data_IF_528512231841
#
_entry.id   IF_528512231841
#
_cell.length_a   1.000
_cell.length_b   1.000
_cell.length_c   1.000
_cell.angle_alpha   90.00
_cell.angle_beta   90.00
_cell.angle_gamma   90.00
#
_symmetry.space_group_name_H-M   'P 1'
#
loop_
_entity.id
_entity.type
_entity.pdbx_description
1 polymer ?
#
# COMPACT_ATOMS: atom_id res chain seq x y z
N UNK A 1 -26.42 49.18 -5.20
CA UNK A 1 -25.70 47.62 -4.79
C UNK A 1 -24.94 48.03 -3.48
N UNK A 2 -24.87 47.38 -2.39
CA UNK A 2 -23.69 47.62 -1.45
C UNK A 2 -22.66 46.36 -1.72
N UNK A 3 -21.41 46.46 -1.54
CA UNK A 3 -20.41 45.63 -1.20
C UNK A 3 -20.94 44.88 -0.39
N UNK A 4 -20.22 43.14 -0.18
CA UNK A 4 -20.31 42.76 1.28
C UNK A 4 -19.57 43.02 2.04
N UNK A 5 -19.97 43.05 3.03
CA UNK A 5 -18.96 43.95 4.30
C UNK A 5 -17.86 43.52 4.96
N UNK A 6 -17.37 42.12 4.43
CA UNK A 6 -16.13 41.64 4.39
C UNK A 6 -14.84 42.16 3.14
N UNK A 7 -15.72 42.28 2.02
CA UNK A 7 -14.63 43.54 0.96
C UNK A 7 -14.55 44.72 1.40
N UNK A 8 -15.54 45.31 2.09
CA UNK A 8 -15.46 46.74 2.75
C UNK A 8 -14.86 46.82 4.48
N UNK A 9 -14.27 45.56 4.77
CA UNK A 9 -13.67 45.98 5.95
C UNK A 9 -12.08 46.07 5.83
N UNK A 10 -11.47 45.02 4.61
CA UNK A 10 -10.63 44.79 4.07
C UNK A 10 -10.42 46.15 3.54
N UNK A 11 -10.96 46.78 2.69
CA UNK A 11 -10.64 48.09 2.34
C UNK A 11 -10.45 49.23 2.76
N UNK A 12 -11.48 48.95 3.82
CA UNK A 12 -11.27 50.34 5.02
C UNK A 12 -10.27 49.90 5.63
N UNK A 13 -9.61 49.23 6.26
CA UNK A 13 -7.48 48.38 6.48
C UNK A 13 -7.00 48.76 5.85
N UNK A 14 -6.99 48.58 4.81
CA UNK A 14 -5.56 49.17 3.62
C UNK A 14 -5.35 50.73 3.56
N UNK A 15 -7.03 51.06 3.94
CA UNK A 15 -6.99 52.46 3.35
C UNK A 15 -6.31 53.48 4.61
N UNK A 16 -6.56 52.78 5.91
CA UNK A 16 -5.86 52.65 7.07
C UNK A 16 -4.22 53.01 7.16
N UNK A 17 -3.78 51.55 6.62
CA UNK A 17 -2.63 51.20 6.69
C UNK A 17 -1.71 52.36 5.72
N UNK A 18 -2.52 52.50 4.12
CA UNK A 18 -1.91 53.59 3.32
C UNK A 18 -1.79 54.76 4.11
N UNK A 19 -2.80 55.42 4.64
CA UNK A 19 -2.62 56.46 5.50
C UNK A 19 -1.70 57.12 6.40
N UNK A 20 -1.39 55.52 7.03
CA UNK A 20 -0.58 56.18 8.47
C UNK A 20 1.00 55.89 7.83
N UNK A 21 1.09 54.98 6.54
CA UNK A 21 2.54 54.58 6.24
C UNK A 21 3.09 55.40 5.26
N UNK A 22 2.28 56.27 4.38
CA UNK A 22 2.48 57.03 3.52
C UNK A 22 3.10 56.41 2.14
N UNK A 23 3.38 55.13 1.43
CA UNK A 23 4.06 54.77 0.92
C UNK A 23 4.32 55.52 -0.69
N UNK A 24 5.43 55.56 -0.78
CA UNK A 24 5.88 55.79 -2.52
C UNK A 24 5.71 54.96 -3.59
N UNK A 25 5.99 53.97 -3.36
CA UNK A 25 5.00 53.10 -4.56
C UNK A 25 3.50 52.04 -3.48
N UNK A 26 2.66 53.01 -3.73
CA UNK A 26 1.22 52.26 -3.43
C UNK A 26 1.20 51.10 -3.85
N UNK A 27 1.29 50.92 -5.71
CA UNK A 27 1.20 49.20 -5.93
C UNK A 27 1.84 48.16 -5.34
N UNK A 28 3.12 48.59 -5.39
CA UNK A 28 3.78 47.68 -4.41
C UNK A 28 3.24 47.16 -2.95
N UNK A 29 2.78 48.16 -2.20
CA UNK A 29 2.46 48.09 -1.13
C UNK A 29 1.15 47.23 -0.59
N UNK A 30 0.30 47.53 -1.73
CA UNK A 30 -1.19 47.25 -1.80
C UNK A 30 -1.22 45.68 -1.84
N UNK A 31 0.06 45.28 -2.82
CA UNK A 31 0.79 43.34 -3.35
C UNK A 31 0.78 43.08 -1.88
N UNK A 32 1.98 43.87 -1.49
CA UNK A 32 2.70 43.10 0.31
C UNK A 32 1.52 42.85 1.15
N UNK A 33 0.67 43.98 1.03
CA UNK A 33 -0.59 44.19 2.14
C UNK A 33 -1.10 42.71 2.28
N UNK A 34 -1.68 42.41 1.10
CA UNK A 34 -2.72 41.26 0.81
C UNK A 34 -2.32 40.31 0.98
N UNK A 35 -0.84 39.78 0.50
CA UNK A 35 -0.03 38.98 0.79
C UNK A 35 0.31 38.17 2.12
N UNK A 36 0.44 39.41 3.35
CA UNK A 36 0.52 39.33 4.53
C UNK A 36 -0.59 39.25 5.46
N UNK A 37 -1.99 39.61 4.72
CA UNK A 37 -3.22 39.60 5.01
C UNK A 37 -3.86 37.76 4.49
N UNK A 38 -3.21 37.53 3.61
CA UNK A 38 -3.22 36.23 3.33
C UNK A 38 -3.00 35.02 3.91
N UNK A 39 -1.42 35.06 4.88
CA UNK A 39 -0.83 34.42 4.99
C UNK A 39 -1.07 34.27 6.71
N UNK A 40 -1.85 35.34 7.42
CA UNK A 40 -2.30 35.70 8.42
C UNK A 40 -3.48 34.50 8.42
N UNK A 41 -4.67 34.69 7.84
CA UNK A 41 -5.59 33.64 7.68
C UNK A 41 -5.31 31.95 7.16
N UNK A 42 -4.54 32.11 6.04
CA UNK A 42 -3.93 30.62 6.05
C UNK A 42 -3.32 30.41 7.61
N UNK A 43 -2.71 31.21 8.22
CA UNK A 43 -1.92 30.66 9.79
C UNK A 43 -3.05 30.03 10.77
N UNK A 44 -4.19 31.17 10.48
CA UNK A 44 -5.10 30.76 11.29
C UNK A 44 -6.08 29.75 10.83
N UNK A 45 -6.34 29.36 9.87
CA UNK A 45 -6.94 28.25 9.13
C UNK A 45 -6.33 27.10 9.87
N UNK A 46 -5.00 26.70 9.71
CA UNK A 46 -4.08 25.75 10.51
C UNK A 46 -4.53 25.73 11.74
N UNK A 47 -4.19 26.99 12.93
CA UNK A 47 -4.77 26.68 13.95
C UNK A 47 -6.12 26.02 14.31
N UNK A 48 -7.43 26.98 13.77
CA UNK A 48 -8.17 26.06 14.72
C UNK A 48 -8.69 24.67 13.48
N UNK A 49 -7.95 24.08 12.83
CA UNK A 49 -7.61 22.86 12.06
C UNK A 49 -6.97 21.69 13.43
N UNK A 50 -6.16 22.49 13.84
CA UNK A 50 -5.16 21.94 15.36
C UNK A 50 -6.50 21.60 16.37
N UNK A 51 -7.43 23.01 16.98
CA UNK A 51 -8.26 22.72 17.67
C UNK A 51 -9.62 21.98 17.35
N UNK A 52 -9.72 21.66 15.98
CA UNK A 52 -10.94 20.62 15.91
C UNK A 52 -10.68 19.41 15.76
N UNK A 53 -9.55 18.44 16.58
CA UNK A 53 -9.60 17.34 16.40
C UNK A 53 -9.27 16.35 17.61
N UNK A 54 -10.15 17.04 18.70
CA UNK A 54 -10.76 16.84 19.91
C UNK A 54 -12.64 17.14 19.78
N UNK A 55 -13.03 16.25 18.57
CA UNK A 55 -14.04 15.76 18.45
C UNK A 55 -14.81 15.47 17.09
N UNK A 56 -14.88 14.22 16.56
CA UNK A 56 -16.06 13.21 15.92
C UNK A 56 -16.14 14.30 14.49
N UNK A 57 -15.69 12.94 13.16
CA UNK A 57 -16.07 13.16 12.01
C UNK A 57 -15.72 14.58 11.09
N UNK A 58 -14.81 13.98 10.00
CA UNK A 58 -14.34 14.93 9.24
C UNK A 58 -15.60 15.04 8.34
N UNK A 59 -16.28 15.93 8.02
CA UNK A 59 -17.05 16.23 7.51
C UNK A 59 -16.27 17.50 6.35
N UNK A 60 -16.53 17.09 5.03
CA UNK A 60 -15.94 17.65 4.30
C UNK A 60 -16.21 19.09 3.18
N UNK A 61 -15.66 20.21 4.38
CA UNK A 61 -16.52 21.51 3.77
C UNK A 61 -15.30 22.32 2.79
N UNK A 62 -14.91 22.18 1.57
CA UNK A 62 -14.82 23.05 0.38
C UNK A 62 -15.50 23.59 0.45
N UNK A 63 -16.18 25.16 -0.28
CA UNK A 63 -16.22 26.01 -1.15
C UNK A 63 -15.79 26.15 -2.31
N UNK A 64 -16.90 25.87 -3.38
CA UNK A 64 -16.42 25.59 -4.61
C UNK A 64 -17.07 24.78 -5.56
N UNK A 65 -18.67 25.42 -5.57
CA UNK A 65 -19.81 25.00 -6.66
C UNK A 65 -19.02 24.71 -8.27
N UNK A 66 -18.93 23.38 -8.45
CA UNK A 66 -19.20 22.74 -9.93
C UNK A 66 -18.47 21.18 -10.18
N UNK A 67 -19.48 20.23 -9.25
CA UNK A 67 -19.28 19.35 -9.66
C UNK A 67 -19.65 18.84 -11.20
N UNK A 68 -18.38 18.40 -12.14
CA UNK A 68 -18.95 17.77 -13.43
C UNK A 68 -19.47 16.47 -13.91
N UNK A 69 -19.85 15.62 -12.94
CA UNK A 69 -20.72 14.96 -13.00
C UNK A 69 -22.01 14.70 -12.36
N UNK A 70 -22.45 14.71 -12.53
CA UNK A 70 -24.22 14.54 -12.03
C UNK A 70 -24.98 15.34 -12.58
N UNK A 71 -25.58 14.14 -13.50
CA UNK A 71 -27.09 14.01 -14.46
C UNK A 71 -28.43 14.43 -13.49
N UNK A 72 -28.84 15.85 -13.90
CA UNK A 72 -29.94 16.27 -12.94
C UNK A 72 -31.22 15.39 -14.28
N UNK A 73 -31.57 15.05 -14.07
CA UNK A 73 -33.13 14.33 -14.37
C UNK A 73 -34.12 15.54 -13.73
N UNK A 74 -34.76 16.32 -14.51
CA UNK A 74 -36.08 16.33 -14.11
C UNK A 74 -36.85 16.95 -15.69
N UNK A 75 -37.88 16.28 -15.61
CA UNK A 75 -38.78 16.08 -16.44
C UNK A 75 -40.14 16.70 -16.38
N UNK A 76 -40.58 17.41 -17.08
CA UNK A 76 -42.07 17.99 -17.57
C UNK A 76 -42.76 18.37 -18.91
N UNK A 77 -43.74 17.63 -18.60
CA UNK A 77 -44.88 17.36 -19.85
C UNK A 77 -44.66 16.29 -21.16
N UNK A 78 -45.76 15.80 -21.71
CA UNK A 78 -47.29 15.49 -20.92
C UNK A 78 -47.91 14.77 -22.34
N UNK A 79 -48.95 14.41 -21.37
CA UNK A 79 -50.10 13.93 -22.83
C UNK A 79 -50.74 12.46 -22.85
N UNK A 80 -51.63 11.78 -22.17
CA UNK A 80 -52.37 11.06 -22.98
C UNK A 80 -52.31 9.77 -23.38
N UNK A 81 -53.50 8.64 -23.16
CA UNK A 81 -54.93 8.95 -22.76
C UNK A 81 -55.06 6.48 -22.81
N UNK A 82 -55.90 6.28 -21.78
CA UNK A 82 -57.08 5.27 -21.64
C UNK A 82 -56.09 3.80 -21.98
N UNK A 83 -56.88 2.61 -21.21
CA UNK A 83 -57.94 2.66 -20.40
C UNK A 83 -58.40 1.19 -20.41
N UNK A 84 -58.55 0.61 -18.67
CA UNK A 84 -59.08 -0.67 -18.49
C UNK A 84 -58.28 -2.03 -18.48
N UNK A 85 -58.90 -3.47 -17.33
CA UNK A 85 -58.08 -4.25 -16.97
C UNK A 85 -58.93 -5.81 -16.98
N UNK A 86 -58.77 -6.74 -16.82
CA UNK A 86 -57.94 -7.16 -15.05
C UNK A 86 -57.08 -8.82 -15.13
N UNK A 87 -56.35 -9.11 -14.00
CA UNK A 87 -55.92 -10.28 -13.80
C UNK A 87 -54.73 -10.69 -13.12
N UNK A 88 -54.64 -11.13 -12.12
CA UNK A 88 -53.91 -12.17 -10.98
C UNK A 88 -52.18 -12.45 -11.55
N UNK A 89 -51.60 -12.64 -10.83
CA UNK A 89 -49.98 -13.24 -10.62
C UNK A 89 -49.08 -12.71 -9.80
N UNK A 90 -48.87 -13.21 -8.49
CA UNK A 90 -47.56 -13.80 -7.51
C UNK A 90 -46.51 -12.49 -7.81
N UNK A 91 -46.21 -12.26 -6.33
CA UNK A 91 -44.69 -11.33 -6.39
C UNK A 91 -43.13 -12.32 -5.94
N UNK A 92 -42.79 -12.44 -6.87
CA UNK A 92 -41.11 -12.41 -7.09
C UNK A 92 -40.11 -11.48 -6.64
N UNK A 93 -39.47 -11.42 -5.70
CA UNK A 93 -38.52 -10.60 -5.32
C UNK A 93 -37.25 -11.22 -6.07
N UNK A 94 -36.82 -10.25 -7.52
CA UNK A 94 -35.90 -10.28 -7.89
C UNK A 94 -34.19 -10.13 -7.00
N UNK A 95 -33.31 -11.01 -7.15
CA UNK A 95 -31.77 -11.23 -6.96
C UNK A 95 -31.05 -10.42 -7.94
N UNK A 96 -30.27 -9.37 -7.63
CA UNK A 96 -29.20 -9.14 -8.52
C UNK A 96 -27.91 -9.67 -8.40
N UNK A 97 -28.19 -10.93 -8.69
CA UNK A 97 -26.59 -11.51 -8.86
C UNK A 97 -25.40 -10.73 -10.29
N UNK A 98 -24.37 -10.27 -9.21
CA UNK A 98 -23.42 -9.46 -10.13
C UNK A 98 -22.39 -10.24 -10.05
N UNK A 99 -22.59 -11.51 -11.17
CA UNK A 99 -21.26 -12.12 -11.53
C UNK A 99 -20.55 -11.61 -13.04
N UNK A 100 -19.73 -11.35 -12.96
CA UNK A 100 -18.54 -11.13 -14.34
C UNK A 100 -18.55 -9.31 -14.18
N UNK A 101 -17.71 -8.65 -13.68
CA UNK A 101 -17.51 -7.37 -13.96
C UNK A 101 -15.73 -7.95 -14.89
N UNK A 102 -15.69 -7.76 -15.98
CA UNK A 102 -14.50 -7.28 -16.74
C UNK A 102 -13.85 -5.81 -16.44
N UNK A 103 -12.30 -6.33 -15.79
CA UNK A 103 -12.01 -4.86 -15.56
C UNK A 103 -10.81 -4.33 -16.69
N UNK A 104 -11.46 -3.66 -17.26
CA UNK A 104 -11.57 -2.37 -18.74
C UNK A 104 -10.19 -1.70 -17.89
N UNK A 105 -8.80 -1.96 -17.82
CA UNK A 105 -7.72 -0.81 -17.52
C UNK A 105 -7.69 0.59 -18.70
N UNK A 106 -7.67 1.87 -17.96
CA UNK A 106 -7.96 3.18 -18.42
C UNK A 106 -7.04 3.44 -19.86
N UNK A 107 -6.50 2.79 -20.39
CA UNK A 107 -5.46 2.78 -21.68
C UNK A 107 -6.56 2.04 -22.69
N UNK A 108 -7.81 1.45 -22.93
CA UNK A 108 -8.40 1.37 -24.25
C UNK A 108 -8.86 2.55 -25.43
N UNK A 109 -7.95 3.15 -26.50
CA UNK A 109 -9.10 3.51 -27.49
C UNK A 109 -10.37 2.82 -27.77
N UNK A 110 -11.62 3.52 -27.39
CA UNK A 110 -12.77 3.46 -28.37
C UNK A 110 -12.78 4.01 -29.73
N UNK A 111 -12.74 3.64 -30.63
CA UNK A 111 -13.87 4.14 -32.12
C UNK A 111 -14.44 2.50 -32.85
N UNK A 112 -15.58 2.32 -32.92
CA UNK A 112 -16.51 1.16 -32.91
C UNK A 112 -16.13 0.95 -34.60
N UNK A 113 -15.97 -0.78 -34.87
CA UNK A 113 -15.74 -1.28 -36.41
C UNK A 113 -17.17 -1.21 -37.30
N UNK A 114 -17.39 -0.64 -38.77
CA UNK A 114 -18.53 -0.82 -39.10
C UNK A 114 -17.53 -1.67 -40.10
N UNK A 115 -18.17 -2.95 -40.69
CA UNK A 115 -17.60 -3.45 -41.50
C UNK A 115 -18.32 -3.22 -42.79
N UNK A 116 -18.03 -3.69 -44.35
CA UNK A 116 -17.64 -4.59 -45.60
C UNK A 116 -16.95 -4.28 -46.74
N UNK A 117 -16.28 -5.05 -47.01
CA UNK A 117 -15.48 -5.57 -48.64
C UNK A 117 -15.58 -4.32 -49.11
N UNK A 118 -13.86 -4.74 -50.07
CA UNK A 118 -13.52 -6.13 -50.61
C UNK A 118 -12.44 -5.90 -51.57
N UNK A 119 -11.72 -6.99 -51.96
CA UNK A 119 -10.60 -7.02 -52.64
C UNK A 119 -8.90 -6.70 -52.41
N UNK A 120 -8.26 -7.56 -52.86
CA UNK A 120 -6.86 -7.66 -53.28
C UNK A 120 -5.53 -6.98 -53.06
N UNK A 121 -4.92 -8.04 -52.40
CA UNK A 121 -3.05 -8.09 -52.68
C UNK A 121 -2.30 -7.21 -52.46
N UNK A 122 -1.18 -6.91 -51.48
CA UNK A 122 0.32 -7.21 -51.75
C UNK A 122 1.00 -6.25 -50.74
N UNK A 123 2.14 -6.86 -49.75
CA UNK A 123 2.97 -6.46 -49.65
C UNK A 123 3.48 -5.11 -49.10
N UNK A 124 3.99 -5.09 -48.19
CA UNK A 124 4.86 -4.40 -47.82
C UNK A 124 5.02 -3.51 -46.29
N UNK A 125 5.66 -3.73 -44.92
CA UNK A 125 5.46 -2.88 -43.81
C UNK A 125 5.65 -1.42 -44.39
N UNK A 126 5.59 -0.28 -43.78
CA UNK A 126 5.51 0.99 -43.39
C UNK A 126 4.65 1.97 -42.90
N UNK A 127 5.02 2.36 -41.81
CA UNK A 127 4.71 2.88 -40.60
C UNK A 127 4.71 4.10 -40.85
N UNK A 128 4.15 4.94 -42.02
CA UNK A 128 4.25 6.51 -42.40
C UNK A 128 3.29 7.29 -41.15
N UNK A 129 4.04 8.13 -40.56
CA UNK A 129 4.46 9.63 -41.58
C UNK A 129 3.43 10.11 -42.46
N UNK A 130 2.31 11.26 -41.70
CA UNK A 130 1.51 12.01 -42.34
C UNK A 130 0.94 12.81 -41.83
N UNK A 131 1.20 13.81 -41.29
CA UNK A 131 1.44 15.44 -41.96
C UNK A 131 0.63 16.30 -43.08
N UNK A 132 -0.67 16.91 -42.70
CA UNK A 132 -1.24 17.35 -43.35
C UNK A 132 -0.62 19.29 -43.98
N UNK A 133 -0.33 19.09 -45.17
CA UNK A 133 0.13 19.87 -46.17
C UNK A 133 -1.20 21.41 -46.29
N UNK A 134 -0.62 22.18 -46.39
CA UNK A 134 -1.90 23.00 -47.28
C UNK A 134 -1.03 23.73 -48.29
N UNK A 135 -1.88 23.49 -49.44
CA UNK A 135 -0.95 24.46 -51.09
C UNK A 135 -0.96 25.69 -50.73
N UNK A 136 0.30 26.48 -51.38
CA UNK A 136 0.28 27.63 -52.58
C UNK A 136 1.34 27.41 -53.38
N UNK A 137 1.55 28.27 -54.70
CA UNK A 137 2.26 28.50 -55.49
C UNK A 137 2.87 30.02 -54.97
N UNK A 138 4.15 29.47 -56.05
CA UNK A 138 4.76 30.92 -56.83
C UNK A 138 6.25 31.52 -55.86
N UNK A 139 7.66 31.17 -56.78
CA UNK A 139 8.06 32.03 -57.10
C UNK A 139 9.20 32.69 -56.52
N UNK A 140 11.02 32.36 -57.22
CA UNK A 140 11.83 32.79 -56.23
C UNK A 140 11.62 34.91 -56.03
N UNK A 141 12.54 34.38 -55.08
CA UNK A 141 13.30 36.37 -54.94
C UNK A 141 14.14 36.70 -53.73
N UNK A 142 15.37 36.65 -53.70
CA UNK A 142 16.66 37.00 -53.02
C UNK A 142 16.81 38.27 -52.14
N UNK A 143 17.28 38.36 -50.77
CA UNK A 143 17.59 39.50 -50.09
C UNK A 143 16.51 40.44 -49.70
N UNK A 144 16.54 40.31 -48.02
CA UNK A 144 17.32 41.71 -47.23
C UNK A 144 17.06 40.95 -45.98
N UNK A 145 18.18 41.51 -45.12
CA UNK A 145 18.00 41.14 -43.21
C UNK A 145 17.21 42.56 -42.93
N UNK A 146 17.00 42.12 -41.71
CA UNK A 146 16.14 42.49 -40.56
C UNK A 146 16.05 41.67 -39.37
N UNK A 147 16.23 42.15 -38.33
CA UNK A 147 17.04 41.34 -37.27
C UNK A 147 16.16 40.40 -36.40
N UNK A 148 16.26 39.31 -35.77
CA UNK A 148 16.01 38.11 -34.78
C UNK A 148 15.47 38.72 -33.43
N UNK A 149 14.16 38.77 -33.79
CA UNK A 149 13.95 39.19 -32.34
C UNK A 149 14.28 37.69 -31.21
N UNK A 150 15.55 37.98 -30.69
CA UNK A 150 15.71 36.98 -29.59
C UNK A 150 14.34 36.30 -28.47
N UNK A 151 14.14 35.46 -28.57
CA UNK A 151 12.79 34.77 -28.00
C UNK A 151 13.71 34.47 -26.38
N UNK A 152 13.33 35.23 -25.55
CA UNK A 152 13.77 35.08 -23.79
C UNK A 152 13.13 34.36 -23.83
N UNK A 153 12.98 32.66 -23.30
CA UNK A 153 12.76 32.22 -22.65
C UNK A 153 12.96 30.25 -23.48
N UNK A 154 14.18 30.42 -23.87
CA UNK A 154 14.77 28.71 -23.69
C UNK A 154 14.74 28.42 -22.44
N UNK A 155 14.06 28.02 -21.36
CA UNK A 155 14.03 27.07 -20.31
C UNK A 155 15.28 26.31 -20.45
N UNK A 156 16.73 26.18 -19.26
CA UNK A 156 17.43 24.94 -19.14
C UNK A 156 16.50 23.64 -19.49
N UNK A 157 17.39 22.78 -20.19
CA UNK A 157 16.88 21.32 -20.59
C UNK A 157 16.92 20.69 -19.17
N UNK A 158 17.24 21.42 -18.16
CA UNK A 158 17.46 20.96 -16.56
C UNK A 158 15.77 21.58 -15.78
N UNK A 159 15.09 21.91 -16.65
CA UNK A 159 14.00 22.82 -15.37
C UNK A 159 13.09 21.16 -15.59
N UNK A 160 13.55 20.15 -14.63
CA UNK A 160 12.75 18.96 -14.44
C UNK A 160 13.15 19.45 -13.28
N UNK A 161 12.07 20.54 -12.29
CA UNK A 161 11.94 21.00 -11.03
C UNK A 161 11.13 19.65 -10.13
N UNK A 162 12.28 18.38 -9.90
CA UNK A 162 11.74 17.35 -8.39
C UNK A 162 10.38 16.95 -8.87
N UNK A 163 10.06 16.32 -10.27
CA UNK A 163 8.81 16.05 -10.53
C UNK A 163 8.79 14.78 -10.11
N UNK A 164 7.81 14.45 -8.96
CA UNK A 164 7.94 12.82 -8.32
C UNK A 164 7.50 11.62 -9.99
N UNK A 165 8.19 11.39 -10.01
CA UNK A 165 7.95 9.96 -11.37
C UNK A 165 7.64 8.65 -10.64
N UNK A 166 6.69 8.14 -10.94
CA UNK A 166 6.07 6.74 -10.72
C UNK A 166 7.32 5.96 -10.96
N UNK A 167 7.38 5.05 -9.80
CA UNK A 167 7.98 3.34 -9.95
C UNK A 167 7.13 2.36 -9.86
N UNK A 168 7.62 1.15 -10.76
CA UNK A 168 7.07 0.33 -10.59
C UNK A 168 7.94 -1.26 -10.35
N UNK A 169 6.68 -2.12 -10.01
CA UNK A 169 8.04 -3.21 -10.31
C UNK A 169 7.43 -4.45 -10.93
N UNK A 170 7.87 -5.97 -11.24
CA UNK A 170 7.25 -6.83 -12.30
C UNK A 170 5.92 -6.86 -11.32
N UNK A 171 4.65 -7.28 -11.83
CA UNK A 171 3.33 -8.14 -11.62
C UNK A 171 4.10 -9.38 -11.16
N UNK A 172 3.54 -9.64 -9.98
CA UNK A 172 3.57 -10.91 -9.60
C UNK A 172 2.08 -11.79 -9.47
N UNK A 173 1.73 -12.95 -9.90
CA UNK A 173 0.04 -13.60 -9.15
C UNK A 173 0.24 -14.48 -8.74
N UNK A 174 0.12 -14.41 -7.56
CA UNK A 174 0.27 -15.58 -6.35
C UNK A 174 -0.57 -16.69 -6.46
N UNK A 175 -1.53 -16.28 -7.41
CA UNK A 175 -3.33 -17.21 -7.58
C UNK A 175 -2.84 -18.05 -8.78
N UNK A 176 -1.90 -17.73 -10.15
CA UNK A 176 -1.93 -18.30 -10.90
C UNK A 176 -1.61 -19.29 -10.66
N UNK A 177 -2.21 -20.78 -11.06
CA UNK A 177 -2.24 -22.07 -10.66
C UNK A 177 -0.75 -22.92 -11.51
N UNK A 178 -0.10 -21.85 -12.52
CA UNK A 178 0.73 -22.39 -13.36
C UNK A 178 2.02 -22.14 -12.24
N UNK A 179 2.23 -21.60 -11.43
CA UNK A 179 3.33 -21.20 -10.73
C UNK A 179 3.38 -22.20 -9.60
N UNK A 180 2.95 -23.32 -9.30
CA UNK A 180 3.00 -24.50 -8.35
C UNK A 180 4.18 -25.17 -8.00
N UNK A 181 5.04 -25.13 -9.11
CA UNK A 181 6.17 -25.76 -9.03
C UNK A 181 7.50 -25.04 -9.04
N UNK A 182 7.49 -23.54 -8.58
CA UNK A 182 8.83 -23.04 -7.99
C UNK A 182 8.74 -23.02 -6.64
N UNK A 183 10.63 -23.47 -6.27
CA UNK A 183 10.60 -23.67 -4.88
C UNK A 183 11.62 -22.70 -5.13
N UNK A 184 11.88 -22.03 -3.84
CA UNK A 184 12.68 -21.19 -3.32
C UNK A 184 13.99 -21.60 -3.28
N UNK A 185 14.82 -20.71 -4.44
CA UNK A 185 16.26 -21.77 -4.46
C UNK A 185 17.26 -21.18 -2.72
N UNK A 186 17.51 -22.61 -3.03
CA UNK A 186 18.53 -22.96 -1.65
C UNK A 186 19.71 -22.79 -2.36
N UNK A 187 20.92 -22.40 -1.45
CA UNK A 187 22.60 -22.54 -1.68
C UNK A 187 22.92 -22.73 -0.14
N UNK A 188 23.53 -23.90 -0.06
CA UNK A 188 23.83 -24.49 1.26
C UNK A 188 25.13 -23.10 1.83
N UNK A 189 24.86 -23.28 2.79
CA UNK A 189 25.85 -22.42 3.57
C UNK A 189 26.24 -22.76 5.30
N UNK A 190 27.40 -22.51 5.63
CA UNK A 190 27.95 -22.69 6.82
C UNK A 190 26.83 -22.13 7.91
N UNK A 191 26.88 -22.72 9.46
CA UNK A 191 26.53 -22.26 10.01
C UNK A 191 26.60 -20.81 10.41
N UNK A 192 27.88 -20.67 10.48
CA UNK A 192 28.78 -19.64 10.70
C UNK A 192 28.50 -18.12 9.91
N UNK A 193 28.12 -18.39 8.44
CA UNK A 193 27.93 -17.46 7.61
C UNK A 193 26.84 -17.42 7.69
N UNK A 194 25.62 -18.16 7.96
CA UNK A 194 24.56 -17.51 8.21
C UNK A 194 24.37 -16.52 9.38
N UNK A 195 24.82 -16.82 10.12
CA UNK A 195 25.29 -15.86 11.66
C UNK A 195 25.98 -14.68 11.13
N UNK A 196 26.78 -14.77 10.36
CA UNK A 196 26.93 -13.48 10.02
C UNK A 196 26.00 -12.44 8.98
N UNK A 197 25.30 -13.22 7.83
CA UNK A 197 24.44 -12.51 6.70
C UNK A 197 23.16 -11.91 8.00
N UNK A 198 22.80 -12.94 8.85
CA UNK A 198 21.82 -12.64 9.47
C UNK A 198 22.41 -11.34 10.61
N UNK A 199 23.26 -11.07 10.82
CA UNK A 199 23.62 -9.86 11.81
C UNK A 199 23.73 -9.08 10.44
N UNK A 200 24.52 -8.85 9.54
CA UNK A 200 24.50 -7.98 8.10
C UNK A 200 22.91 -7.38 8.10
N UNK A 201 22.07 -8.55 7.59
CA UNK A 201 20.73 -8.16 7.23
C UNK A 201 19.63 -7.05 8.67
N UNK A 202 20.15 -7.31 9.71
CA UNK A 202 19.39 -7.12 10.76
C UNK A 202 18.92 -6.02 10.84
N UNK A 203 19.86 -4.54 10.46
CA UNK A 203 20.08 -3.18 10.47
C UNK A 203 18.65 -2.68 9.20
N UNK A 204 18.87 -3.92 8.17
CA UNK A 204 18.06 -3.30 6.45
C UNK A 204 16.72 -3.32 7.01
N UNK A 205 15.68 -2.25 6.65
CA UNK A 205 14.30 -1.87 7.31
C UNK A 205 13.27 -2.92 5.86
N UNK A 206 14.03 -3.30 5.03
CA UNK A 206 13.30 -4.92 3.80
C UNK A 206 13.41 -5.95 4.48
N UNK A 207 14.51 -6.08 6.17
CA UNK A 207 14.53 -7.58 6.55
C UNK A 207 13.96 -7.83 8.40
N UNK A 208 13.78 -6.20 8.47
CA UNK A 208 14.06 -5.87 9.71
C UNK A 208 12.47 -6.66 10.50
N UNK A 209 11.25 -6.58 9.39
CA UNK A 209 9.51 -7.14 10.03
C UNK A 209 9.74 -8.51 8.97
N UNK A 210 10.27 -9.20 8.63
CA UNK A 210 10.43 -10.77 8.37
C UNK A 210 10.45 -11.57 9.23
N UNK A 211 9.65 -12.44 9.20
CA UNK A 211 9.50 -13.55 10.50
C UNK A 211 10.66 -14.49 10.33
N UNK A 212 10.75 -15.63 11.31
CA UNK A 212 12.01 -16.37 11.26
C UNK A 212 12.21 -17.62 10.30
N UNK A 213 10.55 -17.61 9.41
CA UNK A 213 11.01 -18.54 8.66
C UNK A 213 11.04 -17.32 6.79
N UNK A 214 10.09 -16.81 6.85
CA UNK A 214 10.59 -15.86 5.54
C UNK A 214 12.49 -15.11 6.04
N UNK A 215 12.93 -15.19 6.97
CA UNK A 215 14.37 -14.88 7.45
C UNK A 215 15.26 -15.93 6.62
N UNK A 216 15.04 -16.86 7.14
CA UNK A 216 15.22 -18.15 7.07
C UNK A 216 15.46 -18.54 5.31
N UNK A 217 14.43 -18.38 5.02
CA UNK A 217 14.21 -18.74 3.45
C UNK A 217 15.07 -17.24 2.28
N UNK A 218 15.03 -16.14 2.65
CA UNK A 218 16.14 -15.77 2.33
C UNK A 218 16.80 -15.40 2.38
N UNK A 219 17.59 -16.05 3.58
CA UNK A 219 19.02 -15.69 3.62
C UNK A 219 19.59 -17.39 2.80
N UNK A 220 18.73 -18.39 3.00
CA UNK A 220 18.87 -19.75 1.83
C UNK A 220 18.94 -19.28 0.53
N UNK A 221 18.39 -18.21 0.07
CA UNK A 221 18.18 -17.62 -1.49
C UNK A 221 19.45 -17.22 -1.77
N UNK A 222 20.22 -16.63 -0.63
CA UNK A 222 21.28 -15.73 -1.38
C UNK A 222 22.40 -16.13 -2.07
N UNK A 223 22.92 -15.83 -3.43
CA UNK A 223 23.72 -17.01 -4.14
C UNK A 223 25.56 -16.72 -3.55
N UNK A 224 26.38 -17.31 -3.43
CA UNK A 224 27.61 -16.90 -3.28
C UNK A 224 28.04 -15.99 -5.00
N UNK A 225 28.61 -14.78 -5.02
CA UNK A 225 29.38 -14.13 -6.17
C UNK A 225 30.84 -13.86 -5.88
N UNK A 226 31.77 -14.40 -6.25
CA UNK A 226 33.15 -14.51 -6.32
C UNK A 226 33.45 -13.44 -6.93
N UNK A 227 34.60 -12.21 -6.84
CA UNK A 227 34.94 -11.38 -7.33
C UNK A 227 36.55 -12.05 -7.38
N UNK A 228 36.79 -11.65 -8.76
CA UNK A 228 38.13 -12.72 -9.08
C UNK A 228 39.37 -11.48 -8.18
N UNK A 229 39.32 -10.29 -8.98
CA UNK A 229 40.57 -9.28 -8.47
C UNK A 229 40.16 -7.85 -8.26
N UNK A 230 40.68 -6.63 -7.98
CA UNK A 230 40.55 -5.47 -7.85
C UNK A 230 39.96 -4.65 -9.30
N UNK A 231 39.17 -3.52 -9.20
CA UNK A 231 38.96 -2.98 -9.84
C UNK A 231 37.42 -3.32 -10.90
N UNK A 232 37.02 -4.62 -10.67
CA UNK A 232 35.65 -5.18 -11.45
C UNK A 232 34.69 -4.20 -10.89
N UNK A 233 33.86 -3.96 -11.46
CA UNK A 233 32.74 -2.88 -11.27
C UNK A 233 31.54 -3.79 -11.06
N UNK A 234 31.12 -4.13 -10.11
CA UNK A 234 29.84 -4.78 -9.32
C UNK A 234 29.05 -4.38 -10.02
N UNK A 235 28.68 -2.88 -9.87
CA UNK A 235 27.26 -2.10 -9.98
C UNK A 235 27.90 -1.41 -10.83
N UNK A 236 27.05 -0.50 -11.55
CA UNK A 236 27.43 0.53 -12.50
C UNK A 236 26.14 1.58 -12.84
N UNK A 237 26.42 2.48 -12.48
CA UNK A 237 25.18 4.04 -12.21
C UNK A 237 24.62 4.09 -13.49
N UNK A 238 23.69 3.96 -12.77
CA UNK A 238 22.09 4.44 -14.16
C UNK A 238 21.56 2.43 -14.66
N UNK A 239 22.52 1.82 -14.38
CA UNK A 239 22.17 0.46 -14.95
C UNK A 239 20.93 0.24 -14.32
N UNK A 240 19.92 -1.19 -14.99
CA UNK A 240 18.72 -1.52 -14.11
C UNK A 240 19.00 -2.11 -13.00
N UNK A 241 18.56 -1.91 -11.89
CA UNK A 241 18.85 -2.74 -10.89
C UNK A 241 18.20 -4.00 -10.40
N UNK A 242 19.17 -5.21 -10.29
CA UNK A 242 18.34 -6.36 -10.70
C UNK A 242 18.56 -7.21 -9.13
N UNK A 243 20.25 -7.07 -8.14
CA UNK A 243 20.36 -7.69 -7.16
C UNK A 243 20.49 -6.87 -6.00
N UNK A 244 19.99 -7.33 -4.60
CA UNK A 244 20.84 -7.05 -3.55
C UNK A 244 22.01 -7.59 -3.38
N UNK A 245 22.91 -7.38 -2.68
CA UNK A 245 24.50 -7.53 -2.47
C UNK A 245 24.95 -7.36 -0.81
N UNK A 246 25.33 -8.33 -0.49
CA UNK A 246 25.85 -8.59 0.91
C UNK A 246 27.61 -9.20 0.87
N UNK A 247 28.18 -8.12 1.75
CA UNK A 247 29.71 -8.36 1.64
C UNK A 247 30.00 -9.40 2.47
N UNK A 248 30.51 -10.44 2.54
CA UNK A 248 31.33 -11.41 2.89
C UNK A 248 32.52 -11.43 2.94
N UNK A 249 33.24 -10.88 2.22
CA UNK A 249 34.70 -10.44 2.43
C UNK A 249 35.39 -9.92 1.14
N UNK A 250 36.26 -9.04 1.24
CA UNK A 250 36.79 -8.04 0.41
C UNK A 250 36.35 -6.57 1.02
N UNK A 251 36.59 -5.79 0.11
CA UNK A 251 36.57 -4.16 -0.21
C UNK A 251 36.16 -3.72 -1.38
N UNK A 252 34.91 -2.96 -1.00
CA UNK A 252 34.05 -2.13 -2.19
C UNK A 252 34.14 -0.54 -1.97
N UNK A 253 34.43 -0.05 -2.99
CA UNK A 253 34.36 1.42 -3.44
C UNK A 253 33.24 2.32 -4.15
N UNK A 254 32.11 2.40 -3.26
CA UNK A 254 31.14 3.66 -4.04
C UNK A 254 31.10 4.89 -4.15
N UNK A 255 31.36 4.91 -5.43
CA UNK A 255 31.48 6.06 -6.28
C UNK A 255 29.68 6.32 -7.01
N UNK A 256 29.80 8.41 -6.91
CA UNK A 256 28.41 8.99 -7.41
C UNK A 256 29.05 10.09 -8.48
N UNK A 257 28.59 9.85 -10.18
CA UNK A 257 28.85 10.66 -10.50
C UNK A 257 27.25 11.81 -10.77
N UNK A 258 27.35 12.65 -10.91
CA UNK A 258 26.64 14.00 -10.79
C UNK A 258 25.50 14.42 -11.90
N UNK A 259 26.19 13.17 -12.96
CA UNK A 259 25.68 13.12 -13.98
C UNK A 259 24.61 12.28 -14.32
N UNK A 260 24.19 11.06 -13.29
CA UNK A 260 23.65 10.01 -13.21
C UNK A 260 23.84 9.04 -14.06
N UNK A 261 25.00 8.90 -14.75
CA UNK A 261 25.51 8.14 -15.47
C UNK A 261 27.04 8.09 -15.86
N UNK A 262 27.88 7.05 -15.69
CA UNK A 262 29.42 6.73 -15.81
C UNK A 262 29.29 7.59 -17.21
N UNK A 263 30.75 8.27 -17.10
CA UNK A 263 30.93 9.09 -18.12
C UNK A 263 32.77 8.61 -18.58
N UNK A 264 32.73 8.71 -20.24
CA UNK A 264 34.16 8.33 -20.64
C UNK A 264 35.44 9.45 -20.05
N UNK A 265 36.17 8.27 -19.30
CA UNK A 265 37.65 8.90 -19.27
C UNK A 265 37.74 8.66 -17.49
N UNK A 266 39.22 8.84 -17.12
CA UNK A 266 39.48 9.01 -15.67
C UNK A 266 38.85 8.96 -14.48
N UNK A 267 37.79 10.35 -14.92
CA UNK A 267 36.89 10.73 -13.75
C UNK A 267 36.07 10.59 -13.47
N UNK A 268 35.31 9.64 -14.62
CA UNK A 268 34.17 9.62 -15.74
C UNK A 268 33.16 8.64 -14.46
N UNK A 269 33.63 8.25 -13.36
CA UNK A 269 32.80 7.18 -12.02
C UNK A 269 32.58 8.38 -11.38
N UNK A 270 32.92 9.56 -11.30
CA UNK A 270 32.38 10.10 -10.28
C UNK A 270 33.52 10.30 -8.96
N UNK A 271 32.55 10.85 -7.80
CA UNK A 271 33.42 11.06 -6.37
C UNK A 271 33.44 9.52 -6.14
N UNK A 272 34.35 9.60 -4.94
CA UNK A 272 34.41 8.18 -4.28
C UNK A 272 33.38 9.11 -2.83
N UNK A 273 32.13 8.01 -2.94
CA UNK A 273 31.25 8.71 -1.44
C UNK A 273 31.51 7.74 -0.14
N UNK A 274 31.63 6.13 -0.24
CA UNK A 274 31.87 5.42 0.27
C UNK A 274 32.66 4.62 0.28
N UNK A 275 33.08 3.68 1.83
CA UNK A 275 33.21 2.04 1.25
C UNK A 275 32.68 0.79 1.86
N UNK A 276 32.32 -0.17 1.43
CA UNK A 276 31.58 -1.04 2.15
C UNK A 276 32.92 -2.28 2.38
N UNK A 277 32.90 -2.63 3.56
CA UNK A 277 33.81 -4.24 3.92
C UNK A 277 32.65 -5.15 5.04
N UNK A 278 33.54 -6.10 4.96
CA UNK A 278 32.50 -7.32 5.02
C UNK A 278 31.27 -6.98 6.45
N UNK A 279 30.23 -7.58 6.24
CA UNK A 279 28.65 -7.23 7.37
C UNK A 279 28.07 -6.37 6.51
N UNK A 280 28.47 -5.56 5.48
CA UNK A 280 27.58 -4.72 5.36
C UNK A 280 27.17 -4.74 3.56
N UNK A 281 25.91 -4.18 3.60
CA UNK A 281 24.86 -4.36 2.41
C UNK A 281 25.15 -3.40 1.17
N UNK A 282 24.75 -3.80 -0.07
CA UNK A 282 24.15 -2.30 -0.68
C UNK A 282 23.53 -2.82 -2.02
N UNK A 283 22.65 -2.05 -2.20
CA UNK A 283 21.69 -1.78 -3.88
C UNK A 283 20.25 -2.58 -3.41
N UNK A 284 20.00 -2.29 -1.74
CA UNK A 284 18.55 -2.90 -1.15
C UNK A 284 17.36 -2.08 -2.25
N UNK A 285 17.87 -1.27 -2.86
CA UNK A 285 16.29 -0.48 -3.11
C UNK A 285 16.04 -1.53 -4.95
N UNK A 286 16.72 -1.83 -5.04
CA UNK A 286 16.84 -2.76 -6.28
C UNK A 286 16.18 -4.17 -5.78
N UNK A 287 15.90 -4.46 -4.74
CA UNK A 287 14.63 -5.69 -3.85
C UNK A 287 13.41 -4.58 -4.08
N UNK A 288 13.13 -3.43 -4.20
CA UNK A 288 11.49 -3.18 -3.56
C UNK A 288 11.07 -2.82 -5.33
N UNK A 289 11.85 -1.99 -6.45
CA UNK A 289 10.91 -1.24 -7.12
C UNK A 289 12.36 -1.89 -8.89
N UNK A 290 11.98 -1.23 -9.85
CA UNK A 290 12.79 -1.26 -10.83
C UNK A 290 13.36 0.24 -11.21
N UNK A 291 14.53 0.58 -10.45
CA UNK A 291 14.88 1.93 -10.35
C UNK A 291 16.38 1.56 -11.32
N UNK A 292 17.05 2.35 -11.93
CA UNK A 292 18.09 2.42 -12.02
C UNK A 292 19.30 2.65 -11.04
N UNK A 293 19.93 1.99 -11.02
CA UNK A 293 21.33 2.08 -9.82
C UNK A 293 21.51 3.74 -9.47
N UNK A 294 21.66 4.16 -8.47
CA UNK A 294 22.16 5.45 -7.84
C UNK A 294 23.71 5.71 -7.77
N UNK A 295 24.67 4.54 -7.76
CA UNK A 295 26.19 4.65 -7.93
C UNK A 295 26.61 3.59 -8.61
N UNK A 296 28.12 3.82 -8.58
CA UNK A 296 29.05 2.65 -9.04
C UNK A 296 29.67 1.74 -7.95
N UNK A 297 29.42 0.66 -8.09
CA UNK A 297 30.47 0.14 -6.98
C UNK A 297 31.38 -0.91 -7.45
N UNK A 298 32.77 -0.45 -6.82
CA UNK A 298 33.93 -1.16 -7.71
C UNK A 298 34.75 -2.07 -6.33
N UNK A 299 35.26 -2.91 -6.80
CA UNK A 299 36.55 -3.99 -5.77
C UNK A 299 37.53 -3.25 -5.68
N UNK A 300 37.98 -2.73 -4.73
CA UNK A 300 39.40 -2.49 -4.28
C UNK A 300 40.74 -4.15 -4.33
N UNK A 301 39.81 -4.76 -4.11
CA UNK A 301 40.41 -6.58 -3.81
C UNK A 301 39.76 -7.50 -4.13
N UNK A 302 40.21 -8.69 -4.48
CA UNK A 302 39.43 -9.63 -4.57
C UNK A 302 38.29 -10.31 -3.42
N UNK A 303 37.37 -10.84 -3.11
CA UNK A 303 36.22 -11.00 -1.92
C UNK A 303 35.36 -11.79 -2.63
N UNK A 304 34.47 -11.43 -1.71
CA UNK A 304 33.10 -12.42 -2.05
C UNK A 304 31.85 -11.78 -1.49
N UNK A 305 30.68 -11.94 -2.81
CA UNK A 305 29.46 -11.40 -2.32
C UNK A 305 28.30 -12.19 -2.29
N UNK A 306 27.48 -11.99 -1.50
CA UNK A 306 26.21 -12.77 -1.50
C UNK A 306 25.29 -11.46 -2.50
N UNK A 307 24.54 -12.26 -2.97
CA UNK A 307 23.81 -11.74 -3.95
C UNK A 307 22.00 -11.96 -3.94
N UNK A 308 21.34 -11.50 -3.69
CA UNK A 308 19.86 -11.92 -4.11
C UNK A 308 18.75 -10.83 -5.24
N UNK A 309 18.38 -11.81 -5.84
CA UNK A 309 17.41 -10.92 -6.74
C UNK A 309 16.25 -10.68 -6.65
N UNK A 310 15.53 -9.83 -7.23
CA UNK A 310 14.00 -9.25 -6.95
C UNK A 310 13.35 -10.13 -7.07
N UNK A 311 13.13 -10.79 -7.78
CA UNK A 311 12.02 -11.76 -8.04
C UNK A 311 11.80 -12.48 -6.90
N UNK A 312 12.98 -13.18 -6.83
CA UNK A 312 13.09 -14.06 -5.50
C UNK A 312 12.29 -13.62 -4.02
N UNK A 313 13.31 -12.52 -4.25
CA UNK A 313 12.82 -11.92 -2.81
C UNK A 313 11.56 -11.32 -2.36
N UNK A 314 10.80 -10.94 -3.48
CA UNK A 314 9.06 -10.31 -3.45
C UNK A 314 8.28 -11.74 -3.45
N UNK A 315 9.00 -12.78 -4.48
CA UNK A 315 7.85 -14.07 -4.13
C UNK A 315 7.99 -14.81 -2.69
N UNK A 316 9.06 -14.74 -2.61
CA UNK A 316 8.99 -15.52 -1.16
C UNK A 316 8.20 -14.59 0.03
N UNK A 317 8.40 -13.02 0.14
CA UNK A 317 7.49 -12.70 0.61
C UNK A 317 5.76 -12.88 0.71
N UNK A 318 5.65 -12.77 -0.70
CA UNK A 318 3.91 -12.64 -1.72
C UNK A 318 3.73 -14.03 -1.26
N UNK A 319 4.56 -15.14 -0.83
CA UNK A 319 3.71 -16.63 -1.01
C UNK A 319 3.88 -17.16 0.27
N UNK A 320 4.36 -16.59 1.25
CA UNK A 320 4.21 -16.27 2.46
C UNK A 320 3.23 -16.10 3.12
N UNK A 321 3.11 -14.71 2.74
CA UNK A 321 1.78 -14.06 2.99
C UNK A 321 0.48 -14.52 2.48
N UNK A 322 0.91 -15.15 1.42
CA UNK A 322 -0.45 -15.89 0.41
C UNK A 322 -0.87 -16.93 0.80
N UNK A 323 -0.02 -18.24 1.06
CA UNK A 323 -0.34 -19.31 2.31
C UNK A 323 -0.72 -19.15 3.33
N UNK A 324 -0.14 -17.69 4.23
CA UNK A 324 -0.71 -17.84 5.25
C UNK A 324 -2.03 -16.90 5.74
N UNK A 325 -2.32 -16.36 4.25
CA UNK A 325 -3.99 -15.86 4.21
C UNK A 325 -4.99 -17.09 3.99
N UNK A 326 -4.25 -18.20 2.87
CA UNK A 326 -5.08 -19.65 2.39
C UNK A 326 -5.71 -20.27 3.41
N UNK A 327 -4.32 -20.46 4.70
CA UNK A 327 -4.33 -20.91 5.82
C UNK A 327 -5.58 -20.62 6.89
N UNK A 328 -5.74 -19.67 6.53
CA UNK A 328 -6.74 -18.61 7.57
C UNK A 328 -7.65 -18.79 7.08
N UNK A 329 -8.12 -18.47 5.73
CA UNK A 329 -9.40 -18.46 5.14
C UNK A 329 -9.72 -19.54 5.67
N UNK A 330 -9.09 -21.12 5.15
CA UNK A 330 -9.57 -22.57 5.29
C UNK A 330 -9.87 -22.51 6.62
N UNK A 331 -9.54 -22.19 7.90
CA UNK A 331 -9.50 -22.36 9.19
C UNK A 331 -11.09 -21.75 9.08
N UNK A 332 -11.10 -20.18 9.01
CA UNK A 332 -12.20 -19.50 9.65
C UNK A 332 -13.15 -20.15 8.89
N UNK A 333 -13.12 -20.90 7.78
CA UNK A 333 -14.48 -21.44 7.01
C UNK A 333 -14.60 -22.34 7.90
N UNK A 334 -14.11 -23.16 8.27
CA UNK A 334 -14.14 -24.53 9.28
C UNK A 334 -15.14 -23.95 10.30
N UNK A 335 -14.86 -22.39 11.40
CA UNK A 335 -14.72 -22.19 12.47
C UNK A 335 -16.41 -21.95 12.41
N UNK A 336 -17.77 -22.70 13.18
CA UNK A 336 -19.08 -22.37 12.92
C UNK A 336 -19.82 -20.90 13.02
N UNK A 337 -18.76 -20.66 14.20
CA UNK A 337 -18.92 -18.92 14.61
C UNK A 337 -19.34 -18.23 13.15
N UNK A 338 -18.16 -18.49 12.28
CA UNK A 338 -18.18 -17.41 10.84
C UNK A 338 -18.73 -17.63 9.64
N UNK A 339 -19.13 -19.08 10.16
CA UNK A 339 -19.96 -19.90 8.88
C UNK A 339 -20.70 -18.88 8.10
N UNK A 340 -21.63 -17.83 8.95
CA UNK A 340 -22.38 -16.85 8.22
C UNK A 340 -21.48 -15.51 7.21
N UNK A 341 -20.50 -15.56 7.52
CA UNK A 341 -19.34 -14.01 7.33
C UNK A 341 -19.51 -14.27 5.28
N UNK A 342 -19.25 -13.65 4.96
CA UNK A 342 -19.06 -13.79 3.16
C UNK A 342 -17.28 -14.38 3.42
N UNK A 343 -16.73 -14.88 2.05
CA UNK A 343 -15.61 -14.82 2.01
C UNK A 343 -14.88 -13.77 2.30
N UNK A 344 -15.08 -12.92 1.11
CA UNK A 344 -14.57 -10.94 1.53
C UNK A 344 -14.62 -10.56 3.21
N UNK A 345 -15.81 -10.96 3.97
CA UNK A 345 -15.20 -10.79 5.33
C UNK A 345 -14.50 -11.62 5.76
N UNK A 346 -14.31 -12.76 5.51
CA UNK A 346 -13.50 -14.03 6.62
C UNK A 346 -11.84 -12.89 6.00
N UNK A 347 -11.82 -13.02 4.69
CA UNK A 347 -10.88 -12.49 3.95
C UNK A 347 -10.13 -11.00 5.06
N UNK A 348 -10.88 -10.05 5.13
CA UNK A 348 -10.49 -9.35 6.34
C UNK A 348 -10.05 -9.74 7.24
N UNK A 349 -10.46 -10.84 8.14
CA UNK A 349 -10.34 -11.23 9.72
C UNK A 349 -9.18 -12.08 9.55
N UNK A 350 -9.16 -12.66 8.66
CA UNK A 350 -7.65 -13.74 7.80
C UNK A 350 -6.23 -12.42 7.58
N UNK A 351 -6.34 -11.14 7.29
CA UNK A 351 -5.61 -10.06 7.19
C UNK A 351 -5.25 -9.79 8.66
N UNK A 352 -6.08 -9.72 9.50
CA UNK A 352 -5.71 -9.10 10.87
C UNK A 352 -5.22 -10.19 11.91
N UNK A 353 -5.36 -11.41 11.33
CA UNK A 353 -5.25 -12.47 12.85
C UNK A 353 -3.69 -12.57 12.73
N UNK A 354 -3.32 -12.82 14.69
CA UNK A 354 -2.05 -13.10 14.63
C UNK A 354 -1.83 -14.32 15.16
N UNK A 355 -0.58 -15.32 14.47
CA UNK A 355 -0.82 -16.63 15.54
C UNK A 355 0.52 -16.24 16.91
N UNK A 356 -0.37 -16.95 17.79
CA UNK A 356 -0.05 -16.98 19.54
C UNK A 356 0.01 -18.50 19.49
N UNK A 357 1.41 -18.64 20.41
CA UNK A 357 1.97 -20.47 20.77
C UNK A 357 1.34 -20.14 22.04
N UNK A 358 1.02 -21.29 22.60
CA UNK A 358 1.27 -21.27 24.06
C UNK A 358 1.63 -22.54 24.29
N UNK A 359 2.48 -23.34 25.83
CA UNK A 359 3.10 -24.65 25.92
C UNK A 359 2.02 -25.23 27.19
N UNK A 360 2.14 -26.58 27.35
CA UNK A 360 1.21 -27.18 27.98
C UNK A 360 1.28 -26.55 29.46
N UNK A 361 -0.11 -26.31 30.20
CA UNK A 361 -0.14 -25.53 31.24
C UNK A 361 -0.01 -24.11 31.44
N UNK A 362 0.49 -23.65 30.23
CA UNK A 362 0.38 -22.15 30.51
C UNK A 362 -0.68 -21.57 30.57
N UNK A 363 -0.85 -20.50 31.16
CA UNK A 363 -2.43 -19.50 31.46
C UNK A 363 -2.33 -18.31 30.08
N UNK A 364 -3.39 -18.47 29.12
CA UNK A 364 -3.52 -17.89 28.17
C UNK A 364 -4.06 -16.52 28.56
N UNK A 365 -5.22 -16.51 29.78
CA UNK A 365 -6.27 -15.07 29.93
C UNK A 365 -6.03 -15.90 31.37
N UNK A 366 -5.98 -14.69 32.21
CA UNK A 366 -5.92 -14.82 34.05
C UNK A 366 -7.63 -14.01 34.14
N UNK A 367 -8.33 -14.73 35.22
CA UNK A 367 -9.51 -13.95 35.79
C UNK A 367 -9.15 -12.76 36.17
N UNK A 368 -10.15 -12.08 35.88
CA UNK A 368 -9.92 -10.39 36.50
C UNK A 368 -9.52 -9.72 35.70
N UNK A 369 -8.10 -9.78 35.13
CA UNK A 369 -7.22 -9.40 33.88
C UNK A 369 -8.33 -7.97 32.88
N UNK A 370 -7.73 -7.26 32.31
CA UNK A 370 -8.57 -6.52 31.10
C UNK A 370 -8.33 -6.93 30.00
N UNK A 371 -9.67 -7.53 29.30
CA UNK A 371 -9.45 -8.05 28.30
C UNK A 371 -9.27 -7.39 26.69
N UNK A 372 -8.12 -7.23 26.28
CA UNK A 372 -7.87 -6.26 25.02
C UNK A 372 -7.56 -7.41 23.72
N UNK A 373 -7.60 -8.77 23.68
CA UNK A 373 -7.80 -9.26 22.70
C UNK A 373 -8.72 -10.96 22.62
N UNK A 374 -9.01 -11.29 21.68
CA UNK A 374 -9.75 -12.38 21.53
C UNK A 374 -9.04 -13.39 20.26
N UNK A 375 -9.55 -14.65 20.87
CA UNK A 375 -8.48 -15.87 20.54
C UNK A 375 -9.67 -16.96 19.96
N UNK A 376 -9.42 -17.22 19.07
CA UNK A 376 -9.70 -18.43 18.30
C UNK A 376 -8.53 -19.84 18.02
N UNK A 377 -8.97 -20.83 18.58
CA UNK A 377 -7.95 -22.01 18.75
C UNK A 377 -8.13 -22.71 17.52
N UNK A 378 -6.77 -22.55 17.24
CA UNK A 378 -6.57 -23.30 15.94
C UNK A 378 -5.68 -24.92 15.92
N UNK A 379 -5.38 -24.84 17.04
CA UNK A 379 -5.12 -26.64 17.38
C UNK A 379 -4.29 -26.48 18.95
N UNK A 380 -4.43 -27.88 19.32
CA UNK A 380 -4.53 -28.25 20.50
C UNK A 380 -5.56 -28.35 21.51
N UNK A 381 -5.68 -27.83 22.85
CA UNK A 381 -6.79 -28.31 23.72
C UNK A 381 -6.79 -26.82 25.15
N UNK A 382 -7.43 -26.25 25.08
CA UNK A 382 -7.67 -25.46 26.27
C UNK A 382 -8.80 -25.59 26.95
N UNK A 383 -9.06 -24.89 28.67
CA UNK A 383 -9.84 -25.26 29.19
C UNK A 383 -10.15 -24.01 29.92
N UNK A 384 -10.93 -23.70 30.44
CA UNK A 384 -11.70 -22.39 31.21
C UNK A 384 -12.01 -22.59 32.87
N UNK A 385 -11.21 -21.98 33.40
CA UNK A 385 -11.22 -22.61 34.83
C UNK A 385 -11.53 -21.46 35.91
N UNK A 386 -12.74 -21.05 36.70
CA UNK A 386 -12.64 -20.26 37.70
C UNK A 386 -12.22 -20.03 39.09
N UNK A 387 -11.48 -19.05 39.40
CA UNK A 387 -11.50 -19.16 40.60
C UNK A 387 -12.60 -19.75 41.66
N UNK A 388 -12.11 -20.80 42.64
CA UNK A 388 -12.69 -21.56 43.53
C UNK A 388 -13.85 -22.39 42.79
N UNK A 389 -13.89 -22.58 41.39
CA UNK A 389 -14.65 -23.98 40.97
C UNK A 389 -13.13 -25.15 40.77
N UNK A 390 -13.54 -26.32 41.37
CA UNK A 390 -12.90 -27.75 41.19
C UNK A 390 -13.06 -28.29 39.62
N UNK A 391 -14.10 -27.53 38.46
CA UNK A 391 -14.63 -28.28 37.64
C UNK A 391 -14.03 -26.94 36.62
N UNK A 392 -13.62 -27.71 35.26
CA UNK A 392 -13.86 -26.84 34.45
C UNK A 392 -15.13 -26.48 33.95
N UNK A 393 -15.14 -24.91 33.68
CA UNK A 393 -16.55 -24.35 33.10
C UNK A 393 -17.15 -24.66 31.50
N UNK A 394 -15.89 -24.85 30.97
CA UNK A 394 -15.99 -25.43 29.17
C UNK A 394 -14.38 -25.84 28.73
N UNK A 395 -14.10 -27.00 28.03
CA UNK A 395 -13.22 -27.12 27.53
C UNK A 395 -13.61 -26.43 26.00
N UNK A 396 -11.84 -25.87 25.58
CA UNK A 396 -12.31 -25.57 23.87
C UNK A 396 -11.01 -26.71 23.01
N UNK A 397 -11.89 -26.67 21.91
CA UNK A 397 -10.95 -27.80 20.65
C UNK A 397 -11.20 -26.69 19.72
N UNK A 398 -10.14 -27.39 18.42
CA UNK A 398 -10.13 -26.63 17.36
C UNK A 398 -11.01 -26.02 17.05
N UNK A 399 -11.65 -24.67 16.59
CA UNK A 399 -12.33 -24.10 15.74
C UNK A 399 -13.45 -23.20 16.73
N UNK A 400 -12.96 -23.28 18.28
CA UNK A 400 -13.86 -22.97 19.66
C UNK A 400 -12.92 -21.70 19.78
N UNK A 401 -13.66 -21.10 20.53
CA UNK A 401 -12.98 -19.36 20.42
C UNK A 401 -13.05 -19.01 22.20
N UNK A 402 -12.68 -17.90 22.58
CA UNK A 402 -12.64 -17.30 23.51
C UNK A 402 -12.26 -15.86 24.33
N UNK A 403 -12.28 -14.84 25.06
CA UNK A 403 -12.03 -13.70 25.79
C UNK A 403 -13.12 -12.77 24.50
N UNK A 404 -14.07 -13.28 24.23
CA UNK A 404 -15.29 -12.34 23.98
C UNK A 404 -15.65 -11.03 24.78
N UNK A 405 -16.41 -12.17 25.60
CA UNK A 405 -16.68 -11.79 27.00
C UNK A 405 -16.19 -10.34 27.13
N UNK A 406 -15.01 -10.05 27.34
CA UNK A 406 -14.41 -9.08 27.94
C UNK A 406 -14.21 -7.50 27.08
N UNK A 407 -14.61 -7.94 25.88
CA UNK A 407 -14.76 -6.77 24.64
C UNK A 407 -16.07 -7.00 24.16
N UNK A 408 -16.85 -7.45 24.83
CA UNK A 408 -18.39 -7.68 24.66
C UNK A 408 -19.13 -6.88 25.66
N UNK A 409 -18.55 -6.85 26.69
CA UNK A 409 -19.20 -6.24 28.04
C UNK A 409 -18.40 -5.10 28.66
N UNK A 410 -17.04 -4.49 27.94
CA UNK A 410 -16.14 -3.71 28.20
C UNK A 410 -16.05 -4.27 29.96
N UNK A 411 -15.56 -5.32 30.64
CA UNK A 411 -15.68 -5.44 31.90
C UNK A 411 -14.30 -6.85 32.08
N UNK A 412 -13.54 -6.81 32.87
CA UNK A 412 -12.39 -7.87 33.65
C UNK A 412 -12.86 -9.06 32.33
N UNK A 413 -12.03 -9.81 32.36
CA UNK A 413 -12.15 -11.62 32.07
C UNK A 413 -12.49 -12.61 33.49
N UNK A 414 -13.63 -12.70 32.63
CA UNK A 414 -14.90 -13.32 33.56
C UNK A 414 -14.23 -15.04 34.13
N UNK A 415 -13.20 -15.33 33.43
CA UNK A 415 -12.63 -16.90 33.78
C UNK A 415 -11.30 -16.69 33.67
N UNK A 416 -10.33 -17.54 33.81
CA UNK A 416 -8.71 -17.80 33.38
C UNK A 416 -9.13 -18.86 32.26
N UNK A 417 -7.58 -18.72 30.99
CA UNK A 417 -8.07 -19.83 30.19
C UNK A 417 -6.47 -20.58 30.25
N UNK A 418 -6.67 -22.11 30.29
CA UNK A 418 -5.61 -22.53 30.75
C UNK A 418 -5.34 -23.60 29.52
N UNK A 419 -4.13 -23.84 28.53
CA UNK A 419 -3.60 -24.64 27.82
C UNK A 419 -3.44 -26.08 28.50
N UNK A 420 -4.09 -26.91 27.81
CA UNK A 420 -3.70 -28.55 27.86
C UNK A 420 -2.73 -29.17 27.55
N UNK A 421 -2.89 -28.14 26.20
CA UNK A 421 -1.75 -29.00 25.27
C UNK A 421 -0.82 -28.07 24.72
N UNK A 422 0.18 -28.24 23.97
CA UNK A 422 0.61 -27.14 23.09
C UNK A 422 -0.26 -27.03 22.54
N UNK A 423 -0.88 -25.36 22.54
CA UNK A 423 -1.86 -24.97 21.38
C UNK A 423 -1.38 -23.72 21.19
N UNK A 424 -1.78 -24.01 20.12
CA UNK A 424 -1.68 -23.10 18.82
C UNK A 424 -2.88 -21.79 18.73
N UNK A 425 -2.95 -20.81 18.72
CA UNK A 425 -3.92 -19.45 18.61
C UNK A 425 -3.75 -18.26 17.64
N UNK A 426 -5.27 -18.43 16.88
CA UNK A 426 -5.35 -16.99 16.12
C UNK A 426 -5.48 -15.91 17.04
N UNK A 427 -4.95 -14.28 16.89
CA UNK A 427 -5.70 -13.81 17.67
C UNK A 427 -6.01 -12.39 17.27
N UNK A 428 -6.77 -11.39 17.39
CA UNK A 428 -7.71 -10.50 16.63
C UNK A 428 -7.42 -9.73 18.37
N UNK A 429 -6.96 -8.12 17.74
CA UNK A 429 -6.90 -6.74 19.28
C UNK A 429 -8.15 -6.63 18.78
N UNK A 430 -8.57 -5.81 20.32
CA UNK A 430 -10.07 -5.36 20.52
C UNK A 430 -10.45 -4.32 19.27
N UNK A 431 -9.55 -3.58 18.56
CA UNK A 431 -9.81 -2.90 17.65
C UNK A 431 -10.48 -3.06 16.38
N UNK A 432 -9.81 -4.64 15.86
CA UNK A 432 -9.95 -5.36 15.12
C UNK A 432 -11.21 -6.38 15.61
N UNK A 433 -11.62 -6.89 16.58
CA UNK A 433 -12.86 -7.24 17.00
C UNK A 433 -13.96 -6.45 16.96
N UNK A 434 -13.82 -5.54 17.06
CA UNK A 434 -15.11 -4.53 16.88
C UNK A 434 -15.69 -4.44 15.74
N UNK A 435 -14.70 -3.80 14.65
CA UNK A 435 -14.68 -3.23 13.27
C UNK A 435 -15.08 -4.34 12.84
N UNK A 436 -14.11 -5.92 12.65
CA UNK A 436 -14.46 -7.07 11.89
C UNK A 436 -15.81 -7.97 11.91
N UNK A 437 -15.89 -8.08 13.39
CA UNK A 437 -16.97 -9.44 14.46
C UNK A 437 -18.14 -8.61 14.47
N UNK A 438 -18.32 -7.49 14.07
CA UNK A 438 -20.02 -6.51 14.07
C UNK A 438 -20.71 -7.41 13.85
N UNK A 439 -20.80 -8.71 12.53
CA UNK A 439 -21.70 -9.14 12.06
C UNK A 439 -22.11 -10.39 13.30
N UNK A 440 -21.30 -10.80 13.68
CA UNK A 440 -21.40 -12.31 14.29
C UNK A 440 -21.58 -11.83 15.96
N UNK A 441 -21.10 -10.66 16.57
CA UNK A 441 -21.21 -10.38 17.99
C UNK A 441 -22.35 -10.73 18.28
N UNK A 442 -23.80 -10.70 17.60
CA UNK A 442 -24.98 -11.44 18.69
C UNK A 442 -25.20 -12.68 18.90
N UNK A 443 -24.39 -13.99 17.88
CA UNK A 443 -24.35 -14.82 18.16
C UNK A 443 -23.21 -15.28 18.95
N UNK A 444 -22.06 -14.17 19.49
CA UNK A 444 -21.52 -14.77 20.99
C UNK A 444 -22.15 -14.43 22.13
N UNK A 445 -23.20 -13.00 21.99
CA UNK A 445 -23.88 -12.37 23.47
C UNK A 445 -24.40 -14.20 23.75
N UNK A 446 -25.16 -15.08 22.62
CA UNK A 446 -25.89 -15.97 23.07
C UNK A 446 -25.50 -17.11 23.41
N UNK A 447 -23.83 -16.97 22.94
CA UNK A 447 -23.26 -18.45 23.79
C UNK A 447 -22.66 -18.30 24.52
N UNK A 448 -23.19 -17.32 25.68
CA UNK A 448 -22.52 -16.83 26.84
C UNK A 448 -21.95 -18.16 27.87
N UNK A 449 -21.13 -18.71 28.23
CA UNK A 449 -20.97 -20.24 28.79
C UNK A 449 -21.34 -19.80 30.25
N UNK A 450 -21.22 -18.68 30.90
CA UNK A 450 -22.24 -17.94 32.35
C UNK A 450 -23.44 -18.19 32.10
N UNK A 451 -24.23 -18.16 30.82
CA UNK A 451 -25.54 -18.36 31.11
C UNK A 451 -26.07 -20.26 31.84
N UNK A 452 -25.62 -20.68 30.80
CA UNK A 452 -25.65 -21.96 30.75
C UNK A 452 -25.53 -23.10 31.82
N UNK A 453 -24.73 -21.82 33.05
CA UNK A 453 -25.23 -22.51 34.44
C UNK A 453 -26.58 -22.28 35.04
N UNK A 454 -27.02 -21.55 34.29
CA UNK A 454 -28.05 -21.14 35.04
C UNK A 454 -30.02 -21.25 34.79
N UNK A 455 -30.05 -22.62 33.86
CA UNK A 455 -30.92 -23.15 33.10
C UNK A 455 -30.69 -24.53 34.60
N UNK A 456 -31.22 -24.12 36.19
CA UNK A 456 -32.00 -25.43 36.69
C UNK A 456 -33.15 -26.08 36.20
N UNK A 457 -33.15 -27.25 35.73
CA UNK A 457 -34.47 -27.69 35.00
C UNK A 457 -35.58 -27.68 36.13
N UNK A 458 -35.28 -27.50 37.26
CA UNK A 458 -36.40 -27.54 38.33
C UNK A 458 -36.78 -26.21 38.90
N UNK A 459 -37.10 -25.27 37.76
CA UNK A 459 -38.01 -23.94 38.77
C UNK A 459 -39.10 -23.73 37.78
#
# INVERSE_FOLDING_TARGET
>A
MSLPSSYSNEIEALSREVRKQQPSDVLQFCANFFQRRLESQRAEFVLTQHHSSQTGMAESTFPGSSNPFGATNNSSAAATSRSIPPATGMHSVAEEDDEHADFASPTASSFPPNVRDNSSSNSGSTFGNFAFNPSSSGTQQQQSQSPAMDNPQSYPKEYNLNRRTSVSAESLAPSAANDTNWKVPSFPKTSEQESRLRAAVAHNFLFAHLDDEQTTQVLGALQERKIPAKDVRVIVQGDPGDYFYVVESGTFDIFVSKSGHVQPGPDGMGSKVATSGPGTSFGELALMYNAPRAATVVSTEAGILWQLDRVTFRRILMDSAFQRRRMYETFLEEVPLLAQLSSYERSKIADALETVKFTPGSLIIREGDVGDKFYILESGTAEAVKRGSEQPLKTYRKGDYFGELALLEDKPRAASVQAQTEVKLATLGKDGFQRLLGPVESIMRRNDPRKMESTDPLH
#
